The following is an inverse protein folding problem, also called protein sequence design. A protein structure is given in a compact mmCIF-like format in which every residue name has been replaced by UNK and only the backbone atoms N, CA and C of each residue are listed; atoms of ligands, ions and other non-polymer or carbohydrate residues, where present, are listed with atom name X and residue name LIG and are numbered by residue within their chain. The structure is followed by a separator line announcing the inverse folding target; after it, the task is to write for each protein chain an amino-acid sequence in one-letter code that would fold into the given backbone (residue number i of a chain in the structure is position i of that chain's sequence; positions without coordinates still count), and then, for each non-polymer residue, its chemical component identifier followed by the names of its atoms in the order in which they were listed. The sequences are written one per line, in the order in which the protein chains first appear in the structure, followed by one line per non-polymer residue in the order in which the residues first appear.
data_IF_094640130781
#
_entry.id   IF_094640130781
#
_cell.length_a   1.000
_cell.length_b   1.000
_cell.length_c   1.000
_cell.angle_alpha   90.00
_cell.angle_beta   90.00
_cell.angle_gamma   90.00
#
_symmetry.space_group_name_H-M   'P 1'
#
loop_
_entity.id
_entity.type
_entity.pdbx_description
1 polymer ?
#
# COMPACT_ATOMS: atom_id res chain seq x y z
N UNK A 1 -13.68 -21.68 1.17
CA UNK A 1 -13.95 -20.34 2.09
C UNK A 1 -13.76 -19.35 0.44
N UNK A 2 -15.49 -18.51 0.88
CA UNK A 2 -15.09 -17.59 -0.18
C UNK A 2 -13.96 -16.60 0.40
N UNK A 3 -14.30 -15.67 -0.77
CA UNK A 3 -12.51 -14.85 -0.40
C UNK A 3 -12.88 -13.52 0.84
N UNK A 4 -14.25 -12.91 1.09
CA UNK A 4 -14.66 -12.48 2.32
C UNK A 4 -14.52 -13.21 3.84
N UNK A 5 -14.68 -14.69 3.71
CA UNK A 5 -14.72 -15.08 5.05
C UNK A 5 -12.94 -15.52 4.96
N UNK A 6 -11.81 -15.18 4.02
CA UNK A 6 -10.85 -15.07 4.32
C UNK A 6 -10.35 -13.57 4.64
N UNK A 7 -10.66 -12.72 4.07
CA UNK A 7 -10.56 -11.40 4.16
C UNK A 7 -10.74 -10.94 5.83
N UNK A 8 -11.91 -11.67 6.24
CA UNK A 8 -12.29 -11.51 7.92
C UNK A 8 -10.85 -11.99 9.02
N UNK A 9 -11.10 -13.05 8.51
CA UNK A 9 -9.89 -14.14 8.77
C UNK A 9 -8.85 -13.03 9.31
N UNK A 10 -7.90 -12.40 7.56
CA UNK A 10 -7.17 -11.91 7.99
C UNK A 10 -6.65 -10.49 8.92
N UNK A 11 -8.29 -9.58 8.75
CA UNK A 11 -8.44 -8.30 9.28
C UNK A 11 -8.28 -9.43 10.96
N UNK A 12 -9.25 -10.89 11.57
CA UNK A 12 -8.94 -10.84 12.89
C UNK A 12 -7.42 -11.13 13.60
N UNK A 13 -6.77 -12.00 12.47
CA UNK A 13 -5.52 -12.04 12.65
C UNK A 13 -4.69 -11.05 13.03
N UNK A 14 -4.66 -9.69 12.39
CA UNK A 14 -4.06 -8.44 12.29
C UNK A 14 -3.90 -7.94 14.13
N UNK A 15 -5.13 -8.28 14.53
CA UNK A 15 -5.71 -7.75 16.06
C UNK A 15 -5.69 -6.37 16.40
N UNK A 16 -6.13 -5.46 14.94
CA UNK A 16 -6.04 -4.04 15.11
C UNK A 16 -7.35 -4.01 14.17
N UNK A 17 -8.38 -3.29 15.71
CA UNK A 17 -9.51 -2.50 15.52
C UNK A 17 -10.44 -3.80 14.61
N UNK A 18 -10.52 -5.17 14.45
CA UNK A 18 -11.06 -5.73 13.61
C UNK A 18 -12.18 -5.45 12.93
N UNK A 19 -13.12 -5.37 13.68
CA UNK A 19 -14.52 -4.51 13.96
C UNK A 19 -14.81 -3.44 12.63
N UNK A 20 -13.71 -2.58 13.30
CA UNK A 20 -14.24 -1.20 12.63
C UNK A 20 -13.72 -1.24 10.93
N UNK A 21 -12.10 -2.17 11.29
CA UNK A 21 -11.80 -2.19 9.59
C UNK A 21 -12.68 -2.68 9.21
N UNK A 22 -13.33 -3.99 9.05
CA UNK A 22 -14.46 -4.83 8.46
C UNK A 22 -15.87 -4.17 8.43
N UNK A 23 -16.16 -3.59 9.21
CA UNK A 23 -17.63 -2.45 8.80
C UNK A 23 -17.45 -1.47 7.75
N UNK A 24 -15.96 -0.54 8.27
CA UNK A 24 -15.42 0.36 7.26
C UNK A 24 -15.31 -0.21 5.55
N UNK A 25 -14.87 -1.27 5.81
CA UNK A 25 -14.05 -2.22 4.53
C UNK A 25 -15.92 -2.44 3.95
N UNK A 26 -16.81 -3.03 4.71
CA UNK A 26 -18.14 -3.52 4.13
C UNK A 26 -18.75 -2.56 3.41
N UNK A 27 -18.93 -1.61 4.31
CA UNK A 27 -19.28 -0.13 3.58
C UNK A 27 -18.62 0.54 2.32
N UNK A 28 -17.44 0.03 2.09
CA UNK A 28 -16.81 0.84 1.12
C UNK A 28 -17.38 0.30 0.19
N UNK A 29 -17.30 -1.76 0.05
CA UNK A 29 -17.49 -2.34 -1.06
C UNK A 29 -18.58 -2.53 -1.67
N UNK A 30 -19.84 -2.28 -0.48
CA UNK A 30 -20.95 -1.93 -1.14
C UNK A 30 -21.48 -3.60 -1.64
N UNK A 31 -22.11 -3.66 -2.75
CA UNK A 31 -22.71 -5.00 -3.27
C UNK A 31 -21.50 -5.34 -4.06
N UNK A 32 -20.70 -4.92 -4.63
CA UNK A 32 -19.38 -5.71 -5.43
C UNK A 32 -18.73 -6.85 -4.75
N UNK A 33 -18.54 -8.18 -5.50
CA UNK A 33 -17.70 -9.08 -5.53
C UNK A 33 -16.14 -8.75 -4.52
N UNK A 34 -15.71 -9.43 -3.69
CA UNK A 34 -14.43 -9.26 -3.37
C UNK A 34 -13.56 -10.26 -4.64
N UNK A 35 -12.61 -9.87 -5.34
CA UNK A 35 -11.95 -10.88 -5.94
C UNK A 35 -10.50 -11.45 -5.09
N UNK A 36 -10.12 -10.09 -5.07
CA UNK A 36 -8.45 -10.41 -4.36
C UNK A 36 -8.38 -9.82 -3.18
N UNK A 37 -7.46 -9.68 -1.98
CA UNK A 37 -7.19 -8.82 -1.27
C UNK A 37 -5.73 -8.96 -0.54
N UNK A 38 -5.22 -7.93 0.41
CA UNK A 38 -3.98 -7.97 0.84
C UNK A 38 -4.42 -7.25 2.48
N UNK A 39 -3.72 -7.61 3.73
CA UNK A 39 -3.98 -7.34 4.95
C UNK A 39 -2.62 -6.81 5.00
N UNK A 40 -2.09 -6.02 5.24
CA UNK A 40 -0.82 -4.96 6.19
C UNK A 40 -1.09 -4.63 7.29
N UNK A 41 -0.27 -4.86 7.78
CA UNK A 41 -0.25 -3.95 9.34
C UNK A 41 0.83 -3.97 9.93
N UNK A 42 1.59 -2.90 9.93
CA UNK A 42 2.54 -2.16 10.68
C UNK A 42 2.66 -1.99 12.38
N UNK A 43 3.42 -1.93 12.72
CA UNK A 43 3.86 -1.31 14.05
C UNK A 43 5.40 -1.02 13.58
N UNK A 44 5.28 0.24 14.04
CA UNK A 44 6.23 1.81 13.84
C UNK A 44 6.50 2.20 15.50
N UNK A 45 7.91 2.84 15.14
CA UNK A 45 8.26 3.63 16.32
C UNK A 45 8.42 5.06 15.89
N UNK A 46 7.62 5.65 16.13
CA UNK A 46 8.12 7.34 15.56
C UNK A 46 8.07 8.00 16.92
N UNK A 47 9.76 8.26 17.12
CA UNK A 47 9.94 9.11 18.16
C UNK A 47 9.45 8.88 19.50
N UNK A 48 9.36 8.08 19.88
CA UNK A 48 9.25 7.13 21.05
C UNK A 48 7.78 7.01 21.62
N UNK A 49 6.65 6.66 20.25
CA UNK A 49 5.05 6.11 20.16
C UNK A 49 5.04 5.04 19.38
N UNK A 50 4.74 4.02 20.00
CA UNK A 50 4.75 3.12 19.12
C UNK A 50 2.99 3.70 17.98
N UNK A 51 3.22 3.39 16.78
CA UNK A 51 2.10 3.95 15.92
C UNK A 51 1.80 2.14 15.31
N UNK A 52 0.39 1.70 15.71
CA UNK A 52 0.13 0.94 14.70
C UNK A 52 -0.75 0.63 13.75
N UNK A 53 -0.77 0.89 12.78
CA UNK A 53 -2.13 1.24 11.44
C UNK A 53 -2.36 -0.17 10.51
N UNK A 54 -3.48 -0.26 10.48
CA UNK A 54 -4.10 -1.19 9.60
C UNK A 54 -4.32 -0.68 8.05
N UNK A 55 -3.37 -1.33 6.78
CA UNK A 55 -4.18 -1.18 5.46
C UNK A 55 -4.75 -2.44 5.01
N UNK A 56 -5.71 -2.24 4.63
CA UNK A 56 -6.36 -3.31 3.54
C UNK A 56 -6.65 -2.82 2.17
N UNK A 57 -6.28 -4.04 1.23
CA UNK A 57 -6.63 -3.29 -0.46
C UNK A 57 -7.22 -4.53 -0.57
N UNK A 58 -8.43 -4.19 -1.08
CA UNK A 58 -9.83 -5.18 -1.45
C UNK A 58 -9.33 -4.55 -3.32
N UNK A 59 -9.62 -5.71 -4.59
CA UNK A 59 -9.75 -5.83 -5.47
C UNK A 59 -11.34 -5.99 -5.74
N UNK A 60 -12.25 -5.62 -6.77
CA UNK A 60 -13.55 -5.42 -6.79
C UNK A 60 -13.45 -5.71 -8.53
N UNK A 61 -14.44 -5.94 -9.45
CA UNK A 61 -14.48 -5.63 -10.98
C UNK A 61 -14.50 -4.77 -11.57
N UNK A 62 -14.75 -3.53 -10.44
CA UNK A 62 -14.41 -1.96 -11.05
C UNK A 62 -13.22 -0.74 -10.43
N UNK A 63 -12.89 -1.52 -9.46
CA UNK A 63 -11.81 -0.59 -8.69
C UNK A 63 -10.99 -1.51 -7.58
N UNK A 64 -10.38 -0.85 -7.11
CA UNK A 64 -9.43 -1.29 -5.78
C UNK A 64 -10.04 0.17 -4.60
N UNK A 65 -10.44 -0.73 -3.66
CA UNK A 65 -10.52 -0.31 -2.52
C UNK A 65 -9.48 0.01 -1.77
N UNK A 66 -8.88 1.13 -1.08
CA UNK A 66 -7.86 0.73 0.34
C UNK A 66 -8.92 1.27 1.29
N UNK A 67 -8.51 0.51 2.24
CA UNK A 67 -8.99 0.73 4.06
C UNK A 67 -7.79 0.93 4.31
N UNK A 68 -7.69 2.13 5.48
CA UNK A 68 -6.51 2.28 6.39
C UNK A 68 -7.32 2.71 7.40
N UNK A 69 -6.61 2.13 9.11
CA UNK A 69 -6.75 2.55 9.80
C UNK A 69 -5.37 2.51 10.98
N UNK A 70 -5.71 4.06 11.52
CA UNK A 70 -4.94 4.31 12.49
C UNK A 70 -4.88 5.04 13.90
N UNK A 71 -4.82 4.57 14.85
CA UNK A 71 -4.64 4.99 16.15
C UNK A 71 -4.18 6.36 16.69
N UNK A 72 -4.48 7.55 16.73
CA UNK A 72 -4.25 8.43 17.97
C UNK A 72 -4.36 8.61 19.19
N UNK A 73 -3.31 9.06 19.79
CA UNK A 73 -3.72 9.30 21.48
C UNK A 73 -4.81 10.52 21.20
N UNK A 74 -4.91 10.89 22.91
CA UNK A 74 -5.98 11.72 23.33
C UNK A 74 -5.67 12.99 23.07
N UNK A 75 -6.32 13.96 22.49
CA UNK A 75 -6.07 15.13 21.91
C UNK A 75 -6.93 16.55 22.58
N UNK A 76 -6.74 17.55 22.58
CA UNK A 76 -7.98 18.60 22.63
C UNK A 76 -9.18 18.66 22.70
N UNK A 77 -9.01 17.69 21.30
CA UNK A 77 -10.86 17.62 20.81
C UNK A 77 -11.37 16.03 21.31
N UNK A 78 -10.28 15.00 21.63
CA UNK A 78 -10.88 13.81 22.17
C UNK A 78 -10.17 13.12 23.20
N UNK A 79 -10.86 13.44 24.75
CA UNK A 79 -9.86 13.22 25.65
C UNK A 79 -9.64 11.62 25.97
N UNK A 80 -9.92 10.76 24.82
CA UNK A 80 -9.29 9.67 24.85
C UNK A 80 -8.88 9.28 23.87
N UNK A 81 -7.63 8.23 23.61
CA UNK A 81 -7.44 7.84 22.34
C UNK A 81 -8.67 7.18 21.67
N UNK A 82 -8.27 7.59 20.40
CA UNK A 82 -9.55 7.27 19.30
C UNK A 82 -8.95 6.67 17.84
N UNK A 83 -9.97 6.34 17.60
CA UNK A 83 -8.66 5.34 15.86
C UNK A 83 -9.41 6.16 14.42
N UNK A 84 -8.73 6.57 13.65
CA UNK A 84 -9.67 7.12 12.28
C UNK A 84 -9.38 6.03 11.46
N UNK A 85 -11.01 5.75 10.95
CA UNK A 85 -10.88 4.96 9.70
C UNK A 85 -11.25 5.22 8.36
N UNK A 86 -10.30 4.92 6.86
CA UNK A 86 -10.67 6.03 6.26
C UNK A 86 -10.40 5.01 4.75
N UNK A 87 -11.56 4.84 3.75
CA UNK A 87 -11.64 4.10 2.92
C UNK A 87 -11.36 5.16 1.33
N UNK A 88 -11.00 4.69 0.88
CA UNK A 88 -10.25 5.17 -0.38
C UNK A 88 -11.14 4.10 -1.94
N UNK A 89 -11.51 4.64 -3.10
CA UNK A 89 -11.89 3.88 -4.23
C UNK A 89 -11.43 4.29 -5.19
N UNK A 90 -10.33 3.64 -5.95
CA UNK A 90 -9.73 3.85 -7.06
C UNK A 90 -10.33 3.25 -7.96
N UNK A 91 -10.73 3.78 -9.31
CA UNK A 91 -11.15 2.87 -10.36
C UNK A 91 -10.26 2.31 -11.32
N UNK A 92 -10.60 0.70 -11.38
CA UNK A 92 -9.11 0.59 -11.89
C UNK A 92 -8.70 0.85 -13.24
N UNK A 93 -9.08 1.59 -14.25
CA UNK A 93 -8.94 2.34 -15.33
C UNK A 93 -8.26 3.78 -15.00
N UNK A 94 -7.90 3.67 -13.43
CA UNK A 94 -7.05 5.22 -13.07
C UNK A 94 -6.08 4.83 -12.34
N UNK A 95 -5.51 3.90 -12.67
CA UNK A 95 -4.19 3.06 -11.70
C UNK A 95 -2.99 2.77 -13.40
N UNK A 96 -2.14 4.02 -13.23
CA UNK A 96 -1.74 4.28 -13.67
C UNK A 96 -0.20 2.81 -13.75
N UNK A 97 -0.20 2.89 -12.77
CA UNK A 97 1.38 1.68 -12.23
C UNK A 97 0.86 0.65 -11.11
N UNK A 98 1.44 -0.43 -11.59
CA UNK A 98 1.92 -1.41 -10.14
C UNK A 98 3.18 -1.81 -10.45
N UNK A 99 4.02 -1.59 -9.36
CA UNK A 99 5.25 -2.25 -9.01
C UNK A 99 5.41 -3.06 -7.98
N UNK A 100 6.28 -4.07 -7.96
CA UNK A 100 6.68 -4.95 -6.95
C UNK A 100 7.74 -5.22 -7.26
N UNK A 101 8.66 -4.65 -6.12
CA UNK A 101 10.23 -5.61 -5.89
C UNK A 101 10.61 -6.19 -5.18
N UNK A 102 11.13 -7.01 -4.87
CA UNK A 102 11.49 -8.34 -4.54
C UNK A 102 12.95 -8.73 -4.17
N UNK A 103 13.13 -8.85 -3.13
CA UNK A 103 14.43 -9.49 -1.95
C UNK A 103 14.84 -10.61 -2.13
N UNK A 104 15.69 -11.76 -2.65
CA UNK A 104 15.88 -13.10 -2.90
C UNK A 104 16.90 -13.41 -2.21
N UNK A 105 17.15 -13.39 -1.23
CA UNK A 105 18.67 -13.79 -0.76
C UNK A 105 18.92 -15.08 -1.51
N UNK A 106 20.36 -14.96 -2.18
CA UNK A 106 21.16 -16.29 -2.47
C UNK A 106 20.58 -16.70 -3.84
N UNK A 107 20.12 -15.79 -5.18
CA UNK A 107 19.59 -15.43 -5.89
C UNK A 107 20.11 -17.05 -7.41
N UNK A 108 21.55 -17.36 -7.12
CA UNK A 108 21.74 -18.51 -7.28
C UNK A 108 21.22 -19.62 -7.59
N UNK A 109 20.70 -19.92 -6.12
CA UNK A 109 19.93 -21.06 -5.96
C UNK A 109 18.08 -20.57 -6.21
N UNK A 110 17.51 -19.82 -6.59
CA UNK A 110 16.29 -18.85 -6.79
C UNK A 110 15.16 -20.27 -7.10
N UNK A 111 14.23 -20.70 -6.73
CA UNK A 111 13.26 -21.14 -6.67
C UNK A 111 11.69 -20.00 -7.01
N UNK A 112 10.76 -20.70 -7.28
CA UNK A 112 9.11 -19.85 -7.31
C UNK A 112 9.38 -19.97 -5.95
N UNK A 113 8.38 -18.41 -5.64
CA UNK A 113 8.33 -18.43 -4.58
C UNK A 113 9.51 -17.90 -3.51
N UNK A 114 11.16 -17.96 -3.53
CA UNK A 114 11.66 -17.81 -2.47
C UNK A 114 12.06 -16.36 -2.47
N UNK A 115 11.39 -15.10 -2.33
CA UNK A 115 11.31 -13.36 -2.32
C UNK A 115 11.15 -13.94 -0.66
N UNK A 116 12.13 -13.08 0.11
CA UNK A 116 12.56 -13.10 1.21
C UNK A 116 11.30 -11.56 1.66
N UNK A 117 11.10 -11.08 0.94
CA UNK A 117 10.73 -9.46 1.26
C UNK A 117 10.22 -9.30 -0.27
N UNK A 118 8.90 -8.11 -0.12
CA UNK A 118 8.42 -7.85 -0.97
C UNK A 118 8.04 -6.24 -0.68
N UNK A 119 8.37 -5.40 -2.18
CA UNK A 119 7.16 -4.37 -1.86
C UNK A 119 6.14 -3.70 -2.96
N UNK A 120 4.89 -3.72 -2.64
CA UNK A 120 4.07 -3.19 -3.41
C UNK A 120 3.95 -1.60 -3.88
N UNK A 121 4.33 -0.85 -4.70
CA UNK A 121 3.95 0.15 -4.94
C UNK A 121 2.81 0.73 -6.23
N UNK A 122 1.77 0.99 -6.06
CA UNK A 122 0.61 1.65 -6.97
C UNK A 122 0.85 2.52 -7.05
N UNK A 123 0.12 3.33 -8.37
CA UNK A 123 0.76 4.47 -8.35
C UNK A 123 -1.17 4.93 -9.49
N UNK A 124 -1.96 5.97 -8.83
CA UNK A 124 -2.92 6.36 -9.85
C UNK A 124 -2.90 8.06 -9.66
N UNK A 125 -1.86 8.82 -9.34
CA UNK A 125 -1.85 9.93 -9.46
C UNK A 125 -2.70 11.03 -8.78
N UNK A 126 -3.17 10.86 -7.25
CA UNK A 126 -3.70 11.26 -6.40
C UNK A 126 -2.97 12.09 -5.62
N UNK A 127 -2.06 11.95 -5.37
CA UNK A 127 -0.53 12.74 -5.13
C UNK A 127 0.82 12.88 -6.25
N UNK A 128 1.16 13.76 -6.55
CA UNK A 128 2.36 14.19 -7.34
C UNK A 128 3.62 15.07 -6.77
N UNK A 129 4.69 13.92 -6.36
CA UNK A 129 5.96 14.59 -5.71
C UNK A 129 6.44 15.45 -6.97
N UNK A 130 7.45 16.61 -7.05
CA UNK A 130 7.62 17.18 -8.15
C UNK A 130 8.67 17.94 -7.12
N UNK A 131 10.29 16.91 -7.53
CA UNK A 131 11.83 17.53 -7.69
C UNK A 131 11.92 18.36 -8.71
N UNK A 132 12.50 20.01 -8.33
CA UNK A 132 12.84 20.84 -9.36
C UNK A 132 14.87 20.77 -9.00
N UNK A 133 15.43 21.17 -9.89
CA UNK A 133 16.60 21.55 -9.78
C UNK A 133 16.89 22.84 -10.95
N UNK A 134 18.13 23.50 -10.91
CA UNK A 134 18.43 24.46 -11.92
C UNK A 134 18.90 23.77 -13.10
N UNK A 135 18.37 23.83 -14.18
CA UNK A 135 19.04 23.20 -15.66
C UNK A 135 20.30 23.64 -15.98
N UNK A 136 21.43 22.78 -16.14
CA UNK A 136 22.56 22.94 -16.67
C UNK A 136 22.71 23.03 -17.64
N UNK A 137 23.51 23.80 -18.42
CA UNK A 137 24.32 22.75 -19.96
C UNK A 137 25.63 22.24 -19.58
N UNK A 138 25.73 21.77 -20.42
CA UNK A 138 27.43 20.96 -20.12
C UNK A 138 28.65 22.20 -20.61
N UNK A 139 28.38 23.04 -20.94
CA UNK A 139 29.30 24.56 -20.66
C UNK A 139 29.39 24.97 -19.72
N UNK A 140 30.59 24.80 -19.21
CA UNK A 140 31.13 25.53 -17.92
C UNK A 140 31.23 27.24 -17.42
N UNK A 141 30.94 28.00 -18.93
CA UNK A 141 31.02 29.17 -19.00
C UNK A 141 29.71 29.47 -19.61
N UNK A 142 28.56 28.97 -18.79
CA UNK A 142 27.09 29.43 -19.98
C UNK A 142 26.75 30.11 -18.18
N UNK A 143 26.47 31.32 -18.84
CA UNK A 143 25.70 32.05 -17.66
C UNK A 143 24.40 32.09 -17.69
N UNK A 144 23.47 31.96 -19.01
CA UNK A 144 22.33 31.66 -19.29
C UNK A 144 21.38 30.98 -18.68
N UNK A 145 20.21 31.28 -18.14
CA UNK A 145 19.55 30.90 -17.41
C UNK A 145 18.19 29.84 -17.84
N UNK A 146 18.60 28.52 -17.83
CA UNK A 146 18.12 27.47 -18.44
C UNK A 146 17.03 26.60 -17.89
N UNK A 147 16.22 27.58 -16.94
CA UNK A 147 14.97 27.03 -15.61
C UNK A 147 15.31 25.68 -14.98
N UNK A 148 14.15 25.22 -15.32
CA UNK A 148 14.33 23.98 -13.95
C UNK A 148 14.50 22.86 -14.60
N UNK A 149 15.05 21.77 -14.88
CA UNK A 149 14.73 20.37 -15.07
C UNK A 149 13.86 20.11 -13.75
N UNK A 150 13.39 18.59 -13.80
CA UNK A 150 12.79 18.06 -12.67
C UNK A 150 12.34 16.55 -13.24
N UNK A 151 12.19 15.46 -11.65
CA UNK A 151 11.43 14.24 -11.83
C UNK A 151 9.78 14.65 -11.14
N UNK A 152 9.16 13.75 -12.15
CA UNK A 152 8.08 13.97 -10.81
C UNK A 152 7.42 12.36 -11.11
N UNK A 153 7.25 11.89 -9.60
CA UNK A 153 6.97 10.77 -8.96
C UNK A 153 5.88 10.47 -8.20
N UNK A 154 4.98 9.58 -8.78
CA UNK A 154 3.74 8.94 -7.96
C UNK A 154 3.56 7.98 -7.50
N UNK A 155 3.88 7.59 -6.20
CA UNK A 155 3.87 6.39 -5.39
C UNK A 155 2.90 6.80 -4.61
N UNK A 156 1.25 6.71 -4.77
CA UNK A 156 0.35 6.66 -3.67
C UNK A 156 0.16 5.87 -2.55
N UNK A 157 0.38 4.81 -2.77
CA UNK A 157 0.45 3.92 -1.70
C UNK A 157 2.21 2.70 -2.23
N UNK A 158 2.58 2.92 -1.06
CA UNK A 158 3.69 1.23 -1.17
C UNK A 158 3.94 0.75 0.39
N UNK A 159 3.63 -0.89 0.43
CA UNK A 159 3.62 -1.76 1.40
C UNK A 159 4.40 -2.41 1.19
N UNK A 160 5.14 -2.75 2.06
CA UNK A 160 6.27 -3.70 2.39
C UNK A 160 5.95 -4.94 3.02
N UNK A 161 6.13 -6.16 2.69
CA UNK A 161 5.95 -6.98 3.39
C UNK A 161 7.00 -8.21 3.61
N UNK A 162 7.34 -8.62 4.70
CA UNK A 162 8.87 -9.83 5.02
C UNK A 162 8.47 -10.94 5.43
N UNK A 163 9.10 -12.04 4.86
CA UNK A 163 8.78 -13.11 5.30
C UNK A 163 9.22 -13.53 6.77
N UNK A 164 10.10 -12.38 7.51
CA UNK A 164 10.46 -12.18 9.07
C UNK A 164 9.77 -11.84 9.55
N UNK A 165 9.04 -10.58 8.95
CA UNK A 165 8.22 -10.09 10.30
C UNK A 165 6.74 -10.29 9.93
N UNK A 166 6.32 -10.70 9.17
CA UNK A 166 4.40 -10.87 8.48
C UNK A 166 4.79 -12.75 8.20
N UNK A 167 5.82 -13.08 8.54
CA UNK A 167 5.94 -15.02 7.57
C UNK A 167 5.90 -14.58 5.93
N UNK A 168 5.95 -16.07 5.67
CA UNK A 168 5.90 -16.08 4.51
C UNK A 168 4.97 -16.22 3.19
N UNK A 169 3.50 -16.31 4.16
CA UNK A 169 2.37 -16.60 3.80
C UNK A 169 1.56 -15.49 3.36
N UNK A 170 2.23 -13.76 3.91
CA UNK A 170 1.86 -12.63 3.97
C UNK A 170 3.06 -12.17 2.43
N UNK A 171 3.95 -12.87 2.38
CA UNK A 171 4.89 -12.33 1.13
C UNK A 171 4.08 -12.86 -0.16
N UNK A 172 3.48 -14.28 0.12
CA UNK A 172 2.67 -14.67 -0.81
C UNK A 172 1.76 -13.83 -1.32
N UNK A 173 0.85 -13.96 -0.32
CA UNK A 173 -0.61 -13.44 -0.56
C UNK A 173 -0.33 -11.65 -1.27
N UNK A 174 0.91 -11.11 -1.01
CA UNK A 174 1.08 -9.69 -1.56
C UNK A 174 1.28 -9.87 -3.16
N UNK A 175 2.20 -10.77 -3.36
CA UNK A 175 2.48 -11.61 -4.88
C UNK A 175 1.23 -11.57 -5.48
N UNK A 176 0.49 -12.79 -4.84
CA UNK A 176 -0.87 -13.08 -5.55
C UNK A 176 -1.59 -11.95 -5.58
N UNK A 177 -2.00 -10.86 -5.12
CA UNK A 177 -2.54 -10.02 -4.75
C UNK A 177 -1.77 -8.85 -6.13
N UNK A 178 -0.70 -8.72 -6.15
CA UNK A 178 -0.15 -7.69 -7.12
C UNK A 178 -0.46 -8.82 -8.30
N UNK A 179 -0.50 -10.02 -9.03
CA UNK A 179 -0.75 -10.40 -9.66
C UNK A 179 -2.26 -9.92 -10.29
N UNK A 180 -3.03 -9.89 -9.27
CA UNK A 180 -4.53 -10.19 -9.59
C UNK A 180 -4.52 -8.44 -10.19
N UNK A 181 -3.87 -7.42 -9.48
CA UNK A 181 -4.09 -6.27 -9.80
C UNK A 181 -3.83 -5.91 -10.98
N UNK A 182 -2.44 -6.55 -11.43
CA UNK A 182 -2.00 -5.93 -12.94
C UNK A 182 -2.69 -6.72 -13.84
N UNK A 183 -3.24 -7.98 -13.63
CA UNK A 183 -4.03 -8.26 -14.28
C UNK A 183 -5.30 -7.85 -14.68
N UNK A 184 -6.06 -6.97 -13.55
CA UNK A 184 -6.93 -6.16 -13.70
C UNK A 184 -7.19 -4.81 -14.01
N UNK A 185 -5.58 -4.40 -14.45
CA UNK A 185 -5.18 -2.87 -14.85
C UNK A 185 -4.51 -2.92 -16.19
N UNK A 186 -4.19 -4.43 -16.76
CA UNK A 186 -3.76 -4.18 -18.08
C UNK A 186 -2.08 -4.71 -18.09
#
# INVERSE_FOLDING_TARGET
MDARSMLRRDIERSGYYPDLVDDSLTTALGSENLLEFVVHHEATFDREQLRRHATVLALTPSRLIMQHTDEHPADDNYPQPYATSVTEAVRLNAIDSVMISRVVPTPEQYKPGAAAEVVLSIGWGAVQRIELEPASCGDPQCEADHGFSGTAASDDLSLRFSAAADGPDAVQRALDFAEALSKATG
#
